data_IF_880323068185
#
_entry.id   IF_880323068185
#
_cell.length_a   1.000
_cell.length_b   1.000
_cell.length_c   1.000
_cell.angle_alpha   90.00
_cell.angle_beta   90.00
_cell.angle_gamma   90.00
#
_symmetry.space_group_name_H-M   'P 1'
#
loop_
_entity.id
_entity.type
_entity.pdbx_description
1 polymer ?
#
# COMPACT_ATOMS: atom_id res chain seq x y z
N UNK A 1 5.84 24.77 -15.04
CA UNK A 1 6.46 23.60 -14.86
C UNK A 1 5.91 22.65 -13.61
N UNK A 2 5.27 21.40 -14.65
CA UNK A 2 4.51 20.47 -13.37
C UNK A 2 5.84 19.59 -12.40
N UNK A 3 6.38 19.95 -11.36
CA UNK A 3 7.38 19.43 -10.44
C UNK A 3 6.04 17.99 -10.03
N UNK A 4 6.05 16.69 -10.32
CA UNK A 4 5.94 15.74 -10.07
C UNK A 4 6.45 14.80 -8.81
N UNK A 5 5.91 14.38 -7.83
CA UNK A 5 6.39 13.70 -6.89
C UNK A 5 6.88 11.94 -7.26
N UNK A 6 8.20 11.57 -6.81
CA UNK A 6 9.22 10.47 -7.48
C UNK A 6 10.05 10.85 -8.23
N UNK A 7 9.42 12.18 -8.84
CA UNK A 7 10.48 12.33 -10.56
C UNK A 7 11.58 13.44 -9.91
N UNK A 8 10.68 14.96 -9.70
CA UNK A 8 11.31 16.00 -9.30
C UNK A 8 11.83 16.02 -8.18
N UNK A 9 11.19 15.51 -7.18
CA UNK A 9 11.48 15.10 -5.97
C UNK A 9 11.17 13.98 -5.06
N UNK A 10 11.98 13.54 -3.56
CA UNK A 10 11.63 12.92 -3.41
C UNK A 10 10.02 12.40 -2.91
N UNK A 11 9.14 11.64 -3.80
CA UNK A 11 7.91 11.39 -2.87
C UNK A 11 7.59 10.57 -2.02
N UNK A 12 6.24 10.43 -1.36
CA UNK A 12 6.44 9.78 -0.38
C UNK A 12 4.82 9.26 -0.51
N UNK A 13 5.09 7.82 -0.70
CA UNK A 13 3.51 7.13 -0.59
C UNK A 13 3.07 6.21 0.64
N UNK A 14 2.44 5.40 0.31
CA UNK A 14 1.85 4.76 1.38
C UNK A 14 1.03 3.34 0.70
N UNK A 15 1.58 2.26 1.36
CA UNK A 15 1.27 0.94 0.98
C UNK A 15 0.32 0.19 1.87
N UNK A 16 -0.46 -1.07 1.52
CA UNK A 16 -1.33 -1.24 2.49
C UNK A 16 -1.36 -3.12 2.11
N UNK A 17 -1.09 -4.09 3.53
CA UNK A 17 -1.37 -5.42 3.51
C UNK A 17 -2.95 -5.60 3.61
N UNK A 18 -3.80 -5.58 2.99
CA UNK A 18 -4.95 -5.68 3.31
C UNK A 18 -4.80 -7.71 4.02
N UNK A 19 -5.32 -7.36 4.85
CA UNK A 19 -6.00 -8.97 5.66
C UNK A 19 -6.96 -9.40 5.76
N UNK A 20 -7.61 -10.69 5.42
CA UNK A 20 -9.14 -10.94 5.38
C UNK A 20 -9.08 -11.60 6.80
N UNK A 21 -9.87 -12.14 7.07
CA UNK A 21 -10.31 -12.62 8.44
C UNK A 21 -10.32 -14.05 8.35
N UNK A 22 -9.67 -14.75 7.11
CA UNK A 22 -9.39 -16.23 7.03
C UNK A 22 -7.92 -15.85 6.92
N UNK A 23 -7.34 -15.35 6.71
CA UNK A 23 -5.41 -14.88 6.89
C UNK A 23 -5.05 -14.59 5.64
N UNK A 24 -5.96 -14.43 4.52
CA UNK A 24 -5.05 -14.21 3.05
C UNK A 24 -5.19 -12.79 2.89
N UNK A 25 -4.58 -12.06 2.21
CA UNK A 25 -3.96 -10.93 1.81
C UNK A 25 -4.63 -11.09 0.30
N UNK A 26 -5.12 -9.81 0.17
CA UNK A 26 -6.07 -9.01 -0.85
C UNK A 26 -4.83 -8.41 -2.00
N UNK A 27 -4.47 -8.48 -3.01
CA UNK A 27 -3.46 -8.05 -4.03
C UNK A 27 -4.28 -7.27 -5.28
N UNK A 28 -3.54 -6.59 -5.65
CA UNK A 28 -4.37 -5.60 -6.88
C UNK A 28 -3.39 -6.08 -8.18
N UNK A 29 -3.82 -6.31 -8.85
CA UNK A 29 -2.70 -6.23 -10.50
C UNK A 29 -2.98 -4.95 -11.23
N UNK A 30 -1.88 -4.90 -11.50
CA UNK A 30 -1.71 -3.33 -11.97
C UNK A 30 -1.86 -3.77 -13.75
N UNK A 31 -2.35 -3.08 -14.49
CA UNK A 31 -3.11 -3.01 -15.52
C UNK A 31 -1.76 -3.03 -16.71
N UNK A 32 -2.44 -3.42 -17.96
CA UNK A 32 -1.89 -3.15 -19.29
C UNK A 32 -1.46 -1.62 -19.21
N UNK A 33 -2.39 -0.76 -19.28
CA UNK A 33 -2.22 0.93 -19.23
C UNK A 33 -1.55 1.66 -18.15
N UNK A 34 -1.23 0.91 -16.83
CA UNK A 34 -0.57 1.01 -16.04
C UNK A 34 1.34 2.12 -16.15
N UNK A 35 1.47 3.04 -15.73
CA UNK A 35 2.47 3.92 -16.01
C UNK A 35 4.20 2.85 -16.19
N UNK A 36 4.00 1.84 -14.82
CA UNK A 36 5.25 1.25 -14.82
C UNK A 36 4.63 -0.77 -14.49
N UNK A 37 5.17 -1.37 -14.68
CA UNK A 37 5.09 -2.92 -13.68
C UNK A 37 3.76 -3.36 -14.30
N UNK A 38 3.78 -2.98 -15.31
CA UNK A 38 2.34 -3.66 -16.18
C UNK A 38 2.20 -5.22 -15.70
N UNK A 39 1.07 -6.06 -15.47
CA UNK A 39 0.52 -7.52 -15.09
C UNK A 39 1.26 -7.80 -14.05
N UNK A 40 2.10 -6.50 -13.10
CA UNK A 40 2.60 -7.43 -11.61
C UNK A 40 1.48 -7.21 -10.93
N UNK A 41 1.38 -8.14 -9.74
CA UNK A 41 0.80 -7.63 -8.56
C UNK A 41 1.28 -7.12 -7.47
N UNK A 42 0.72 -5.99 -6.49
CA UNK A 42 1.08 -5.60 -5.62
C UNK A 42 0.03 -5.56 -4.44
N UNK A 43 0.85 -4.41 -3.30
CA UNK A 43 -0.22 -4.38 -2.19
C UNK A 43 -0.59 -2.90 -2.83
N UNK A 44 -2.19 -2.96 -2.46
CA UNK A 44 -2.64 -1.38 -2.72
C UNK A 44 -1.90 -0.17 -2.15
N UNK A 45 -2.33 0.93 -2.95
CA UNK A 45 -1.37 2.29 -2.07
C UNK A 45 -1.46 3.16 -3.15
N UNK A 46 -1.02 4.31 -2.46
CA UNK A 46 -0.72 5.18 -3.40
C UNK A 46 0.02 6.49 -3.26
N UNK A 47 -0.25 7.82 -3.52
CA UNK A 47 0.87 8.85 -2.79
C UNK A 47 0.00 9.27 -1.64
N UNK A 48 0.88 10.29 -0.65
CA UNK A 48 0.51 10.44 0.44
C UNK A 48 -0.05 12.09 -0.35
N UNK A 49 -1.16 12.79 0.53
CA UNK A 49 -1.50 14.34 0.15
C UNK A 49 -0.89 15.11 1.36
N UNK A 50 -0.99 16.17 1.00
CA UNK A 50 0.08 17.39 1.64
C UNK A 50 -0.96 17.84 3.11
N UNK A 51 -0.50 17.44 4.41
CA UNK A 51 -1.64 17.39 5.62
C UNK A 51 -2.58 16.27 5.84
N UNK A 52 -2.06 14.93 5.04
CA UNK A 52 -2.74 13.96 5.20
C UNK A 52 -2.05 13.14 6.15
N UNK A 53 -2.40 12.36 6.97
CA UNK A 53 -1.80 11.49 7.91
C UNK A 53 -1.87 10.16 7.22
N UNK A 54 -0.41 9.12 7.60
CA UNK A 54 -0.31 8.11 6.87
C UNK A 54 -1.55 7.06 6.89
N UNK A 55 -2.45 6.99 7.66
CA UNK A 55 -3.59 5.99 8.68
C UNK A 55 -4.77 6.10 7.31
N UNK A 56 -4.71 7.80 7.61
CA UNK A 56 -6.24 8.25 6.73
C UNK A 56 -5.76 8.08 5.20
N UNK A 57 -4.64 8.34 4.46
CA UNK A 57 -4.26 8.07 3.44
C UNK A 57 -4.17 6.98 2.87
N UNK A 58 -3.73 5.64 3.49
CA UNK A 58 -3.99 4.43 3.10
C UNK A 58 -5.67 3.99 2.90
N UNK A 59 -6.22 4.30 4.01
CA UNK A 59 -7.63 3.93 4.23
C UNK A 59 -8.33 4.74 2.87
N UNK A 60 -8.01 5.70 2.32
CA UNK A 60 -8.68 6.56 1.17
C UNK A 60 -8.25 5.71 -0.04
N UNK A 61 -7.12 6.34 0.11
CA UNK A 61 -6.59 4.90 -1.45
C UNK A 61 -6.89 3.74 -2.15
N UNK A 62 -7.40 2.87 -0.51
CA UNK A 62 -7.65 1.27 -0.45
C UNK A 62 -9.04 1.53 -0.85
N UNK A 63 -10.02 2.73 -0.58
CA UNK A 63 -11.25 2.59 -0.73
C UNK A 63 -11.32 3.41 -2.10
N UNK A 64 -10.44 3.78 -2.68
CA UNK A 64 -10.70 5.08 -4.15
C UNK A 64 -10.72 4.04 -5.35
N UNK A 65 -9.14 3.00 -4.84
CA UNK A 65 -8.99 1.77 -6.26
C UNK A 65 -10.06 0.80 -5.68
N UNK A 66 -10.39 0.11 -4.72
CA UNK A 66 -11.04 -1.13 -4.73
C UNK A 66 -12.42 -1.05 -3.86
N UNK A 67 -12.94 -0.08 -3.61
CA UNK A 67 -14.33 0.66 -2.96
C UNK A 67 -14.64 -0.60 -1.35
N UNK A 68 -13.41 -0.92 -0.90
CA UNK A 68 -13.61 -1.63 0.45
C UNK A 68 -13.14 -0.82 1.65
N UNK A 69 -13.81 -0.82 2.69
CA UNK A 69 -13.32 -0.52 4.25
C UNK A 69 -12.72 -1.60 4.48
N UNK A 70 -11.20 -0.65 4.69
CA UNK A 70 -10.07 -1.09 5.83
C UNK A 70 -9.72 -0.27 7.16
N UNK A 71 -9.22 -1.28 7.99
CA UNK A 71 -8.61 -0.40 9.33
C UNK A 71 -6.92 -0.63 9.55
N UNK A 72 -6.31 0.13 9.48
CA UNK A 72 -4.96 0.01 9.44
C UNK A 72 -4.60 -0.96 10.85
N UNK A 73 -4.05 -1.57 11.38
CA UNK A 73 -4.03 -2.63 12.68
C UNK A 73 -2.12 -2.11 13.17
N UNK A 74 -1.70 -1.93 12.07
CA UNK A 74 0.67 -1.15 12.53
C UNK A 74 0.93 -0.74 11.24
N UNK A 75 2.07 -0.19 11.86
CA UNK A 75 2.60 -0.28 10.77
C UNK A 75 3.86 -1.16 10.51
N UNK A 76 3.94 -1.91 9.22
CA UNK A 76 5.04 -3.08 9.53
C UNK A 76 6.62 -2.22 9.18
N UNK A 77 6.91 -1.62 8.08
CA UNK A 77 8.10 -1.22 7.73
C UNK A 77 7.92 0.28 6.89
N UNK A 78 9.30 0.89 7.02
CA UNK A 78 9.12 1.98 5.82
C UNK A 78 10.27 1.39 4.85
N UNK A 79 9.87 1.67 3.76
CA UNK A 79 10.69 0.92 2.02
C UNK A 79 11.38 2.42 1.80
N UNK A 80 12.48 2.83 1.40
CA UNK A 80 13.50 3.61 0.36
C UNK A 80 13.26 3.00 -0.84
N UNK A 81 12.31 3.17 -1.48
CA UNK A 81 12.00 2.26 -3.17
C UNK A 81 13.08 3.34 -4.40
N UNK A 82 13.81 2.66 -4.55
CA UNK A 82 14.66 4.01 -6.01
C UNK A 82 14.58 2.95 -6.95
N UNK A 83 13.72 3.60 -7.98
CA UNK A 83 13.56 2.68 -9.44
C UNK A 83 14.10 3.53 -10.59
N UNK A 84 15.72 2.91 -10.65
CA UNK A 84 16.61 3.74 -11.73
C UNK A 84 16.20 4.00 -13.54
N UNK A 85 15.16 2.50 -13.73
CA UNK A 85 15.11 2.59 -14.98
C UNK A 85 13.93 3.98 -15.45
N UNK A 86 13.11 4.25 -14.29
CA UNK A 86 12.31 5.22 -14.29
C UNK A 86 12.79 6.18 -13.76
N UNK A 87 13.93 6.79 -13.29
CA UNK A 87 14.34 7.80 -12.84
C UNK A 87 13.13 8.33 -11.19
N UNK A 88 12.77 7.46 -10.40
CA UNK A 88 11.85 7.26 -9.75
C UNK A 88 12.32 7.04 -8.08
N UNK A 89 11.89 7.83 -7.22
CA UNK A 89 12.63 7.93 -5.51
C UNK A 89 11.24 8.19 -4.96
N UNK A 90 10.79 6.68 -4.34
CA UNK A 90 10.10 7.10 -2.88
C UNK A 90 10.28 6.45 -1.72
N UNK A 91 9.80 7.08 -0.53
CA UNK A 91 9.68 6.80 0.48
C UNK A 91 8.17 6.41 0.84
N UNK A 92 8.01 4.97 1.20
CA UNK A 92 6.79 4.17 1.24
C UNK A 92 6.89 3.41 2.77
N UNK A 93 5.98 4.05 3.60
CA UNK A 93 5.68 2.99 4.81
C UNK A 93 4.56 2.50 4.14
N UNK A 94 5.02 1.09 4.65
CA UNK A 94 3.86 0.07 4.71
C UNK A 94 3.07 -0.18 5.59
N UNK A 95 1.64 -0.28 6.14
CA UNK A 95 0.70 -0.63 6.93
C UNK A 95 0.16 -2.31 6.95
N UNK A 96 -0.67 -3.21 7.64
CA UNK A 96 -1.17 -4.18 8.06
C UNK A 96 -2.35 -3.49 8.14
N UNK A 97 -3.61 -3.62 7.26
CA UNK A 97 -4.90 -3.32 7.18
C UNK A 97 -5.54 -4.53 7.67
N UNK A 98 -6.98 -4.52 8.35
CA UNK A 98 -7.36 -5.41 8.31
C UNK A 98 -8.89 -5.19 7.14
N UNK A 99 -9.37 -5.96 6.39
CA UNK A 99 -10.59 -5.84 6.25
C UNK A 99 -11.92 -6.39 6.73
N UNK A 100 -12.52 -4.77 6.83
CA UNK A 100 -14.13 -4.85 7.63
C UNK A 100 -15.05 -5.18 6.60
N UNK A 101 -15.30 -4.54 5.68
CA UNK A 101 -16.74 -4.54 4.60
C UNK A 101 -15.99 -4.16 3.47
N UNK A 102 -16.71 -4.48 2.80
CA UNK A 102 -17.31 -4.70 1.30
C UNK A 102 -16.48 -5.52 0.22
N UNK A 103 -16.92 -5.94 -0.90
CA UNK A 103 -16.22 -6.61 -1.97
C UNK A 103 -15.12 -6.08 -3.16
N UNK A 104 -13.91 -6.55 -3.14
CA UNK A 104 -13.58 -5.61 -3.92
C UNK A 104 -13.72 -4.87 -5.36
N UNK A 105 -14.14 -4.04 -5.68
CA UNK A 105 -14.54 -3.54 -6.79
C UNK A 105 -13.26 -3.03 -7.21
N UNK A 106 -12.99 -2.64 -8.87
CA UNK A 106 -11.75 -2.48 -9.32
C UNK A 106 -12.75 -0.72 -9.74
N UNK A 107 -12.27 0.39 -9.08
CA UNK A 107 -12.97 1.90 -9.47
C UNK A 107 -12.13 2.25 -10.77
N UNK A 108 -10.82 1.58 -10.82
CA UNK A 108 -9.85 2.20 -11.32
C UNK A 108 -8.85 1.57 -12.50
N UNK A 109 -10.13 0.98 -13.56
CA UNK A 109 -9.49 0.06 -14.61
C UNK A 109 -8.07 0.18 -15.66
N UNK A 110 -7.88 1.58 -15.54
CA UNK A 110 -6.66 2.02 -15.95
C UNK A 110 -4.90 1.82 -15.42
N UNK A 111 -5.36 1.91 -14.05
CA UNK A 111 -4.53 1.16 -12.94
C UNK A 111 -4.50 -0.14 -12.46
N UNK A 112 -5.99 -0.83 -12.31
CA UNK A 112 -5.63 -2.12 -11.89
C UNK A 112 -6.59 -2.82 -12.99
N UNK A 113 -6.26 -4.00 -13.32
CA UNK A 113 -7.02 -4.66 -13.92
C UNK A 113 -7.66 -6.43 -13.18
N UNK A 114 -6.94 -6.16 -11.88
CA UNK A 114 -7.95 -7.43 -10.97
C UNK A 114 -7.46 -7.06 -9.51
N UNK A 115 -8.36 -7.89 -8.86
CA UNK A 115 -7.88 -7.92 -7.28
C UNK A 115 -8.49 -8.97 -6.58
N UNK A 116 -7.43 -9.58 -6.47
CA UNK A 116 -8.12 -11.25 -5.55
C UNK A 116 -7.41 -11.27 -4.50
N UNK A 117 -7.74 -12.38 -3.38
CA UNK A 117 -7.60 -13.13 -2.04
C UNK A 117 -6.16 -14.02 -2.25
N UNK A 118 -4.95 -13.92 -1.94
CA UNK A 118 -4.21 -15.54 -1.75
C UNK A 118 -3.75 -15.60 -0.53
N UNK A 119 -3.43 -16.85 -0.31
CA UNK A 119 -2.65 -17.40 0.57
C UNK A 119 -1.18 -17.00 0.97
N UNK A 120 -0.60 -16.31 1.72
CA UNK A 120 0.74 -16.22 2.05
C UNK A 120 1.63 -17.39 1.69
N UNK A 121 1.52 -18.50 1.46
CA UNK A 121 1.87 -19.37 1.12
C UNK A 121 2.24 -20.01 -0.44
N UNK A 122 0.90 -19.02 -1.13
CA UNK A 122 0.58 -19.39 -2.82
C UNK A 122 0.23 -18.02 -3.19
N UNK A 123 1.13 -16.56 -3.01
CA UNK A 123 1.57 -15.38 -3.96
C UNK A 123 1.10 -15.81 -5.30
N UNK A 124 1.06 -14.97 -6.07
CA UNK A 124 0.85 -14.86 -7.53
C UNK A 124 2.02 -14.22 -7.79
N UNK A 125 2.34 -14.50 -9.22
CA UNK A 125 3.04 -14.07 -9.75
C UNK A 125 3.27 -13.59 -11.22
N UNK A 126 4.22 -12.68 -11.57
CA UNK A 126 4.87 -11.77 -10.92
C UNK A 126 4.13 -10.99 -9.55
N UNK A 127 5.03 -10.45 -9.03
CA UNK A 127 4.82 -9.40 -7.54
C UNK A 127 5.80 -8.30 -8.07
N UNK A 128 4.98 -7.19 -8.02
CA UNK A 128 6.55 -5.94 -7.74
C UNK A 128 7.15 -6.34 -6.84
N UNK A 129 8.38 -5.91 -6.90
CA UNK A 129 9.93 -5.81 -6.19
C UNK A 129 9.56 -5.52 -4.58
N UNK A 130 8.73 -3.89 -4.61
CA UNK A 130 8.06 -3.65 -2.99
C UNK A 130 7.24 -4.97 -2.74
N UNK A 131 6.20 -4.65 -3.49
CA UNK A 131 5.32 -6.04 -2.27
C UNK A 131 5.88 -7.23 -2.21
N UNK A 132 6.53 -7.50 -2.93
CA UNK A 132 7.77 -9.22 -3.01
C UNK A 132 7.96 -9.28 -1.32
N UNK A 133 9.39 -8.14 -1.38
CA UNK A 133 9.92 -7.93 0.22
C UNK A 133 9.07 -7.93 0.68
N UNK A 134 7.62 -6.66 0.70
CA UNK A 134 6.87 -6.50 2.28
C UNK A 134 5.88 -7.86 2.43
N UNK A 135 5.60 -8.25 1.56
CA UNK A 135 4.96 -9.84 1.59
C UNK A 135 6.00 -10.68 2.42
N UNK A 136 7.42 -10.98 2.47
CA UNK A 136 8.30 -12.00 3.00
C UNK A 136 8.56 -11.40 4.47
N UNK A 137 8.82 -9.98 4.59
CA UNK A 137 8.71 -9.55 5.81
C UNK A 137 7.51 -9.57 6.50
N UNK A 138 6.52 -9.33 5.64
CA UNK A 138 5.19 -9.72 7.21
C UNK A 138 4.88 -11.14 7.31
N UNK A 139 5.30 -12.49 6.51
CA UNK A 139 4.98 -13.57 6.74
C UNK A 139 6.40 -13.73 8.19
N UNK A 140 7.21 -13.56 7.84
CA UNK A 140 8.41 -13.20 9.08
C UNK A 140 7.49 -12.76 10.57
N UNK A 141 7.03 -11.80 10.46
CA UNK A 141 6.54 -10.53 11.33
C UNK A 141 5.64 -12.22 11.87
N UNK A 142 4.36 -12.15 10.77
CA UNK A 142 3.60 -13.27 11.51
C UNK A 142 4.08 -14.42 12.34
N UNK A 143 5.14 -15.43 11.25
CA UNK A 143 5.60 -16.24 12.02
C UNK A 143 6.43 -16.19 13.07
N UNK A 144 7.80 -14.94 13.66
CA UNK A 144 7.47 -14.93 15.05
C UNK A 144 6.76 -13.65 15.70
N UNK A 145 5.56 -14.02 15.83
CA UNK A 145 5.03 -13.24 16.69
C UNK A 145 5.12 -12.03 16.81
N UNK A 146 6.24 -10.84 16.38
CA UNK A 146 6.74 -9.69 16.67
C UNK A 146 5.50 -8.74 16.48
N UNK A 147 5.37 -7.75 17.09
CA UNK A 147 3.91 -6.60 17.18
C UNK A 147 4.87 -5.80 16.07
N UNK A 148 3.77 -5.38 15.53
CA UNK A 148 3.44 -4.35 14.51
C UNK A 148 4.36 -2.96 15.15
N UNK A 149 4.72 -1.83 14.47
CA UNK A 149 5.22 -0.94 14.69
C UNK A 149 4.21 0.51 15.14
N UNK A 150 3.98 0.86 16.09
CA UNK A 150 3.38 1.94 16.52
C UNK A 150 3.38 3.43 15.34
N UNK A 151 2.27 4.05 15.21
CA UNK A 151 2.49 5.18 14.30
C UNK A 151 2.12 6.00 15.36
N UNK A 152 3.16 7.10 15.27
CA UNK A 152 2.93 8.74 16.31
C UNK A 152 2.61 9.71 15.36
N UNK A 153 1.86 10.01 15.54
CA UNK A 153 1.02 11.46 15.08
C UNK A 153 1.73 12.64 16.11
N UNK A 154 2.30 13.58 15.30
CA UNK A 154 2.76 14.32 16.10
C UNK A 154 2.99 15.87 14.79
N UNK A 155 1.51 16.48 15.51
CA UNK A 155 1.16 17.42 15.31
C UNK A 155 0.66 18.77 16.26
N UNK A 156 1.23 20.30 16.00
CA UNK A 156 0.76 21.06 17.63
C UNK A 156 -0.51 21.09 17.77
N UNK A 157 -1.09 20.75 18.66
CA UNK A 157 -2.23 21.04 19.22
C UNK A 157 -2.77 22.34 19.02
N UNK A 158 -4.02 22.00 17.64
CA UNK A 158 -4.77 23.49 16.96
C UNK A 158 -5.34 23.71 18.55
N UNK A 159 -5.31 25.45 19.04
CA UNK A 159 -5.84 25.82 19.79
C UNK A 159 -7.08 25.53 19.62
N UNK A 160 -7.92 24.96 21.19
CA UNK A 160 -9.23 24.45 20.83
C UNK A 160 -10.22 26.11 20.87
N UNK A 161 -10.53 26.37 20.23
CA UNK A 161 -11.85 27.65 19.98
C UNK A 161 -12.93 27.69 20.79
#
# INVERSE_FOLDING_TARGET
MDFQPGKHYIGVGVGGIITGSDGRVLLARRSNAARNQRGQWENPGGALEFGERFEDAIVREIHEELDIEVVPVGLLRVVNHIIPADHQHWVSPTFVCRHVRGVPHINEPLKCSAAEWFALDDLPEPLTAISRTDLEYYKQVVESGRPLLPVTWCSPELPVS
#
